data_IF_862193948892
#
_entry.id   IF_862193948892
#
_cell.length_a   1.000
_cell.length_b   1.000
_cell.length_c   1.000
_cell.angle_alpha   90.00
_cell.angle_beta   90.00
_cell.angle_gamma   90.00
#
_symmetry.space_group_name_H-M   'P 1'
#
loop_
_entity.id
_entity.type
_entity.pdbx_description
1 polymer ?
#
# COMPACT_ATOMS: atom_id res chain seq x y z
N UNK A 1 30.17 56.20 -16.12
CA UNK A 1 30.28 55.22 -15.60
C UNK A 1 29.98 53.93 -15.57
N UNK A 2 30.48 52.95 -15.53
CA UNK A 2 30.14 51.09 -15.12
C UNK A 2 30.20 51.08 -13.83
N UNK A 3 28.61 50.50 -13.66
CA UNK A 3 28.03 50.21 -12.65
C UNK A 3 28.04 48.36 -12.50
N UNK A 4 28.71 47.58 -12.47
CA UNK A 4 28.83 45.82 -12.50
C UNK A 4 28.55 45.59 -10.93
N UNK A 5 27.94 44.28 -11.22
CA UNK A 5 27.21 43.34 -9.91
C UNK A 5 26.40 44.42 -9.18
N UNK A 6 25.31 43.29 -8.92
CA UNK A 6 25.46 41.61 -8.38
C UNK A 6 23.94 40.78 -9.27
N UNK A 7 24.13 39.59 -10.25
CA UNK A 7 23.57 39.07 -10.30
C UNK A 7 23.05 37.99 -9.32
N UNK A 8 21.94 37.62 -8.39
CA UNK A 8 21.95 36.66 -7.30
C UNK A 8 22.10 35.29 -8.54
N UNK A 9 23.24 34.59 -8.69
CA UNK A 9 23.22 33.07 -8.28
C UNK A 9 22.48 32.61 -7.01
N UNK A 10 21.05 31.84 -7.76
CA UNK A 10 20.62 31.56 -7.01
C UNK A 10 20.99 30.13 -7.52
N UNK A 11 21.75 29.56 -5.99
CA UNK A 11 22.49 28.11 -5.87
C UNK A 11 21.22 27.11 -5.27
N UNK A 12 20.15 27.15 -6.39
CA UNK A 12 19.40 25.97 -6.11
C UNK A 12 20.26 24.38 -7.10
N UNK A 13 21.35 24.16 -6.55
CA UNK A 13 22.06 23.39 -6.89
C UNK A 13 21.27 21.79 -6.46
N UNK A 14 20.45 21.73 -7.56
CA UNK A 14 19.56 20.19 -7.29
C UNK A 14 20.21 19.29 -7.37
N UNK A 15 20.09 18.76 -6.14
CA UNK A 15 21.19 17.21 -5.98
C UNK A 15 20.13 16.25 -6.81
N UNK A 16 20.81 15.89 -7.49
CA UNK A 16 20.82 14.75 -8.65
C UNK A 16 19.87 13.66 -7.75
N UNK A 17 18.81 13.14 -8.32
CA UNK A 17 18.30 12.37 -7.57
C UNK A 17 19.24 10.62 -7.78
N UNK A 18 19.50 10.51 -6.55
CA UNK A 18 20.46 9.18 -6.13
C UNK A 18 19.81 8.23 -6.68
N UNK A 19 20.77 7.14 -7.50
CA UNK A 19 20.63 6.08 -8.36
C UNK A 19 19.53 4.91 -7.31
N UNK A 20 18.40 4.99 -7.52
CA UNK A 20 17.24 4.03 -7.04
C UNK A 20 17.97 2.39 -6.78
N UNK A 21 17.56 1.35 -6.01
CA UNK A 21 17.76 0.39 -6.00
C UNK A 21 16.90 -0.17 -7.08
N UNK A 22 16.99 -0.53 -8.32
CA UNK A 22 16.62 -1.49 -9.28
C UNK A 22 15.87 -2.50 -8.39
N UNK A 23 14.38 -2.14 -7.85
CA UNK A 23 13.26 -3.04 -7.99
C UNK A 23 12.91 -4.36 -8.86
N UNK A 24 12.84 -5.60 -8.52
CA UNK A 24 12.46 -6.58 -9.49
C UNK A 24 10.69 -6.12 -9.38
N UNK A 25 10.21 -6.82 -10.97
CA UNK A 25 9.08 -6.52 -11.16
C UNK A 25 8.13 -7.38 -10.02
N UNK A 26 8.50 -8.29 -9.52
CA UNK A 26 8.02 -8.68 -8.32
C UNK A 26 7.40 -8.44 -6.96
N UNK A 27 8.99 -7.44 -6.91
CA UNK A 27 8.61 -6.40 -5.51
C UNK A 27 7.61 -5.68 -5.70
N UNK A 28 7.45 -4.62 -6.97
CA UNK A 28 7.02 -3.78 -7.73
C UNK A 28 5.47 -4.05 -6.76
N UNK A 29 4.87 -5.35 -7.47
CA UNK A 29 3.61 -5.87 -7.59
C UNK A 29 3.41 -5.88 -6.26
N UNK A 30 4.13 -6.29 -5.40
CA UNK A 30 4.33 -6.73 -3.54
C UNK A 30 3.72 -5.36 -3.31
N UNK A 31 4.54 -4.14 -3.56
CA UNK A 31 3.96 -2.92 -3.11
C UNK A 31 3.19 -2.31 -3.49
N UNK A 32 2.57 -2.39 -4.66
CA UNK A 32 1.16 -2.31 -5.23
C UNK A 32 0.21 -2.79 -4.60
N UNK A 33 0.67 -4.25 -4.42
CA UNK A 33 -0.78 -4.98 -3.68
C UNK A 33 -0.69 -4.41 -1.92
N UNK A 34 0.36 -4.12 -1.23
CA UNK A 34 -0.28 -3.27 -0.10
C UNK A 34 -0.67 -1.70 0.04
N UNK A 35 -0.28 -1.12 -0.80
CA UNK A 35 -1.07 -0.47 -1.28
C UNK A 35 -2.06 -0.11 -2.44
N UNK A 36 -1.89 0.70 -3.42
CA UNK A 36 -2.38 1.12 -4.50
C UNK A 36 -1.59 0.98 -5.31
N UNK A 37 -1.67 1.05 -7.06
CA UNK A 37 -1.12 1.56 -8.37
C UNK A 37 -0.72 3.02 -8.31
N UNK A 38 -2.08 3.31 -7.88
CA UNK A 38 -1.77 5.68 -8.47
C UNK A 38 -1.29 6.19 -7.17
N UNK A 39 -1.14 5.30 -5.27
CA UNK A 39 -0.18 5.31 -4.23
C UNK A 39 0.92 5.45 -4.56
N UNK A 40 1.16 4.07 -4.96
CA UNK A 40 2.81 3.61 -5.59
C UNK A 40 3.15 4.98 -6.86
N UNK A 41 2.61 4.38 -7.69
CA UNK A 41 3.00 5.69 -8.46
C UNK A 41 3.20 7.39 -7.96
N UNK A 42 2.22 7.87 -7.20
CA UNK A 42 2.41 9.35 -6.32
C UNK A 42 3.96 9.34 -5.56
N UNK A 43 3.80 8.14 -4.84
CA UNK A 43 5.13 7.44 -3.70
C UNK A 43 6.08 8.27 -5.16
N UNK A 44 6.63 7.56 -5.64
CA UNK A 44 7.61 7.17 -6.85
C UNK A 44 7.83 8.61 -7.70
N UNK A 45 6.80 8.90 -8.03
CA UNK A 45 6.91 10.85 -8.81
C UNK A 45 7.39 12.09 -7.63
N UNK A 46 6.99 11.71 -6.43
CA UNK A 46 7.35 12.77 -5.13
C UNK A 46 9.03 12.22 -5.13
N UNK A 47 9.19 10.88 -5.18
CA UNK A 47 10.76 10.25 -4.73
C UNK A 47 11.35 10.47 -6.02
N UNK A 48 11.33 11.06 -6.85
CA UNK A 48 11.95 11.29 -8.28
C UNK A 48 12.23 13.13 -8.71
N UNK A 49 11.22 13.28 -7.54
CA UNK A 49 11.17 14.61 -7.64
C UNK A 49 10.50 15.78 -8.81
N UNK A 50 9.35 14.72 -9.86
CA UNK A 50 9.08 15.33 -10.30
C UNK A 50 7.46 16.02 -9.56
N UNK A 51 7.20 15.52 -8.13
CA UNK A 51 6.42 16.75 -7.49
C UNK A 51 7.20 16.96 -6.38
N UNK A 52 6.81 18.35 -6.19
CA UNK A 52 6.68 18.74 -4.62
C UNK A 52 5.93 18.53 -3.80
N UNK A 53 6.65 17.65 -2.55
CA UNK A 53 5.87 17.63 -1.10
C UNK A 53 5.44 18.28 -0.47
N UNK A 54 5.81 19.98 -0.93
CA UNK A 54 5.86 20.96 -0.66
C UNK A 54 4.73 21.93 -0.17
N UNK A 55 4.14 22.13 -1.28
CA UNK A 55 3.13 23.07 -1.81
C UNK A 55 1.89 23.06 -0.87
N UNK A 56 1.47 23.52 -0.12
CA UNK A 56 0.88 23.99 1.01
C UNK A 56 -0.61 23.27 0.85
N UNK A 57 -1.02 22.87 -0.21
CA UNK A 57 -1.96 22.13 -0.09
C UNK A 57 -2.00 20.73 -0.74
N UNK A 58 -3.20 19.63 -0.55
CA UNK A 58 -2.60 18.18 -0.79
C UNK A 58 -3.34 18.59 -2.48
N UNK A 59 -2.67 18.23 -3.45
CA UNK A 59 -2.81 18.32 -4.93
C UNK A 59 -4.77 17.64 -5.05
N UNK A 60 -5.46 18.20 -5.20
CA UNK A 60 -6.50 17.52 -5.37
C UNK A 60 -6.60 16.11 -5.98
N UNK A 61 -5.39 15.55 -6.13
CA UNK A 61 -4.92 14.30 -7.23
C UNK A 61 -4.92 13.31 -5.95
N UNK A 62 -4.08 14.16 -4.88
CA UNK A 62 -3.58 13.39 -3.48
C UNK A 62 -4.71 12.69 -2.32
N UNK A 63 -5.71 14.38 -2.64
CA UNK A 63 -6.62 13.68 -1.42
C UNK A 63 -7.67 12.71 -2.31
N UNK A 64 -7.97 12.35 -3.84
CA UNK A 64 -8.91 11.36 -4.43
C UNK A 64 -8.01 10.65 -4.36
N UNK A 65 -6.42 10.42 -4.35
CA UNK A 65 -5.67 9.04 -4.09
C UNK A 65 -6.19 8.34 -2.62
N UNK A 66 -5.76 9.18 -1.55
CA UNK A 66 -6.03 8.62 -0.02
C UNK A 66 -7.30 8.08 0.19
N UNK A 67 -8.68 9.30 -0.43
CA UNK A 67 -10.24 8.58 -0.23
C UNK A 67 -10.35 7.31 -0.64
N UNK A 68 -9.79 7.41 -2.28
CA UNK A 68 -10.19 6.04 -2.60
C UNK A 68 -9.12 4.70 -2.02
N UNK A 69 -8.07 4.99 -1.81
CA UNK A 69 -7.40 4.06 -0.86
C UNK A 69 -7.50 3.51 0.44
N UNK A 70 -8.50 4.56 0.66
CA UNK A 70 -9.16 4.17 2.28
C UNK A 70 -10.83 3.44 1.80
N UNK A 71 -11.15 3.79 1.27
CA UNK A 71 -12.48 2.77 0.40
C UNK A 71 -12.31 1.65 -0.23
N UNK A 72 -11.17 1.63 -1.03
CA UNK A 72 -10.73 0.28 -1.29
C UNK A 72 -10.39 -0.88 -0.26
N UNK A 73 -9.70 -0.03 0.89
CA UNK A 73 -9.08 -0.96 2.26
C UNK A 73 -10.72 -1.55 2.46
N UNK A 74 -11.57 -0.67 3.46
CA UNK A 74 -13.10 -0.79 3.46
C UNK A 74 -13.47 -1.63 2.55
N UNK A 75 -14.04 -1.53 1.62
CA UNK A 75 -14.09 -2.64 0.80
C UNK A 75 -13.77 -4.21 0.58
N UNK A 76 -12.47 -3.87 0.91
CA UNK A 76 -11.70 -5.39 1.29
C UNK A 76 -12.11 -5.78 1.81
N UNK A 77 -12.38 -5.12 3.37
CA UNK A 77 -12.24 -5.97 4.61
C UNK A 77 -13.74 -6.70 4.75
N UNK A 78 -14.84 -5.61 3.97
CA UNK A 78 -16.18 -5.67 3.89
C UNK A 78 -16.77 -6.77 2.89
N UNK A 79 -15.42 -7.13 1.56
CA UNK A 79 -15.91 -8.37 0.84
C UNK A 79 -15.53 -9.51 1.47
N UNK A 80 -14.71 -8.92 2.29
CA UNK A 80 -14.04 -10.98 3.52
C UNK A 80 -15.09 -10.80 4.52
N UNK A 81 -15.73 -9.75 5.10
CA UNK A 81 -16.58 -10.20 6.14
C UNK A 81 -18.02 -11.23 5.68
N UNK A 82 -18.16 -10.24 3.79
CA UNK A 82 -18.98 -10.83 3.43
C UNK A 82 -19.06 -12.28 2.93
N UNK A 83 -17.92 -13.18 2.10
CA UNK A 83 -17.88 -13.91 2.23
C UNK A 83 -17.66 -15.26 3.39
N UNK A 84 -17.59 -14.62 4.52
CA UNK A 84 -17.45 -15.34 6.11
C UNK A 84 -19.01 -16.00 5.81
N UNK A 85 -20.03 -15.39 5.44
CA UNK A 85 -21.28 -15.86 5.10
C UNK A 85 -21.94 -16.10 4.14
N UNK A 86 -21.29 -16.09 2.52
CA UNK A 86 -22.03 -16.06 1.39
C UNK A 86 -22.09 -17.31 1.09
N UNK A 87 -21.36 -18.54 1.80
CA UNK A 87 -21.12 -20.17 2.02
C UNK A 87 -21.47 -20.63 3.23
N UNK A 88 -22.73 -20.70 3.60
CA UNK A 88 -23.25 -21.14 4.71
C UNK A 88 -22.60 -22.88 4.83
N UNK A 89 -23.27 -23.00 3.77
CA UNK A 89 -22.22 -24.91 3.24
C UNK A 89 -20.89 -25.18 3.94
N UNK A 90 -19.96 -23.88 2.83
CA UNK A 90 -18.80 -24.21 3.38
C UNK A 90 -18.41 -23.71 5.01
N UNK A 91 -18.83 -22.57 5.50
CA UNK A 91 -18.28 -22.73 6.76
C UNK A 91 -18.98 -23.60 7.91
N UNK A 92 -20.05 -24.34 7.64
CA UNK A 92 -20.57 -25.18 7.87
C UNK A 92 -19.50 -26.89 7.97
N UNK A 93 -19.43 -27.15 6.52
CA UNK A 93 -17.93 -27.81 6.34
C UNK A 93 -16.27 -27.69 7.12
N UNK A 94 -16.17 -26.17 7.31
CA UNK A 94 -15.20 -26.28 8.54
C UNK A 94 -15.25 -26.45 9.59
N UNK A 95 -16.64 -25.85 10.07
CA UNK A 95 -16.81 -26.29 11.44
C UNK A 95 -16.69 -27.89 11.42
N UNK A 96 -17.35 -28.58 10.95
CA UNK A 96 -17.20 -30.36 11.03
C UNK A 96 -15.89 -30.74 11.19
N UNK A 97 -14.88 -29.85 9.95
CA UNK A 97 -13.69 -30.46 10.60
C UNK A 97 -12.98 -30.02 11.40
N UNK A 98 -12.75 -28.88 12.03
CA UNK A 98 -12.40 -28.54 13.18
C UNK A 98 -12.60 -29.26 14.66
N UNK A 99 -13.88 -29.39 14.37
CA UNK A 99 -14.68 -30.50 15.80
C UNK A 99 -14.06 -31.92 15.24
N UNK A 100 -14.13 -32.69 14.07
CA UNK A 100 -13.24 -33.55 13.71
C UNK A 100 -11.68 -33.48 14.60
N UNK A 101 -11.40 -32.47 13.99
CA UNK A 101 -9.32 -32.15 14.21
C UNK A 101 -9.71 -32.13 15.96
N UNK A 102 -10.03 -31.57 16.52
CA UNK A 102 -10.43 -31.44 17.71
C UNK A 102 -10.53 -32.58 18.69
N UNK A 103 -11.36 -33.68 18.06
CA UNK A 103 -11.66 -34.90 18.86
C UNK A 103 -10.36 -36.00 18.36
N UNK A 104 -9.82 -35.81 17.54
CA UNK A 104 -8.72 -36.83 17.10
C UNK A 104 -8.02 -36.07 17.64
N UNK A 105 -7.49 -34.99 18.29
CA UNK A 105 -6.20 -34.66 19.27
C UNK A 105 -6.36 -34.93 20.86
N UNK A 106 -7.90 -34.91 21.31
CA UNK A 106 -8.51 -35.58 22.51
C UNK A 106 -8.18 -37.52 22.71
N UNK A 107 -8.17 -38.22 21.52
CA UNK A 107 -8.20 -39.46 21.64
C UNK A 107 -6.14 -39.82 21.39
N UNK A 108 -5.78 -38.77 20.88
CA UNK A 108 -4.12 -38.70 21.01
C UNK A 108 -3.78 -38.39 22.30
N UNK A 109 -4.01 -37.50 23.04
CA UNK A 109 -4.03 -36.89 24.56
C UNK A 109 -4.50 -37.52 25.56
N UNK A 110 -4.84 -38.51 25.06
CA UNK A 110 -5.67 -39.35 26.34
C UNK A 110 -5.38 -41.31 25.69
N UNK A 111 -4.69 -41.21 25.56
CA UNK A 111 -4.55 -42.61 24.84
C UNK A 111 -4.77 -43.52 26.31
N UNK A 112 -5.50 -44.59 26.12
CA UNK A 112 -5.98 -45.65 27.31
C UNK A 112 -5.06 -46.78 27.25
#
# INVERSE_FOLDING_TARGET
MRNSDSTQDNNNAALAPEPSPKLTRQQIYDRIRQSSKDEYILSEMIRLGFWQKDRTKPSVAEKFIEKRSALLSRLRELTRLNRLYQDPEKALLALHKTRKKAALEKRETNPD
#
